data_IF_219451005814
#
_entry.id   IF_219451005814
#
_cell.length_a   1.000
_cell.length_b   1.000
_cell.length_c   1.000
_cell.angle_alpha   90.00
_cell.angle_beta   90.00
_cell.angle_gamma   90.00
#
_symmetry.space_group_name_H-M   'P 1'
#
loop_
_entity.id
_entity.type
_entity.pdbx_description
1 polymer ?
#
# COMPACT_ATOMS: atom_id res chain seq x y z
N UNK A 1 -15.49 8.28 -15.03
CA UNK A 1 -14.65 8.88 -14.56
C UNK A 1 -14.11 8.94 -13.46
N UNK A 2 -12.87 9.19 -12.71
CA UNK A 2 -13.30 8.61 -11.09
C UNK A 2 -13.16 10.79 -10.80
N UNK A 3 -14.12 11.29 -9.94
CA UNK A 3 -14.28 12.51 -9.61
C UNK A 3 -13.31 12.87 -8.40
N UNK A 4 -12.54 11.66 -7.58
CA UNK A 4 -11.88 11.97 -6.65
C UNK A 4 -10.54 12.45 -7.32
N UNK A 5 -9.91 13.73 -6.61
CA UNK A 5 -9.14 14.21 -7.03
C UNK A 5 -7.80 13.62 -6.95
N UNK A 6 -6.91 13.02 -7.74
CA UNK A 6 -5.48 12.43 -7.77
C UNK A 6 -4.43 12.81 -8.63
N UNK A 7 -3.37 12.74 -8.12
CA UNK A 7 -2.37 12.93 -9.00
C UNK A 7 -1.47 11.65 -8.94
N UNK A 8 -0.43 11.15 -10.56
CA UNK A 8 -0.05 10.22 -10.61
C UNK A 8 1.55 10.38 -10.76
N UNK A 9 2.51 9.95 -9.82
CA UNK A 9 3.54 10.45 -10.13
C UNK A 9 4.52 9.03 -10.68
N UNK A 10 6.04 8.69 -11.08
CA UNK A 10 6.60 7.32 -10.73
C UNK A 10 7.83 7.56 -10.70
N UNK A 11 8.49 6.78 -9.76
CA UNK A 11 10.33 6.70 -9.20
C UNK A 11 10.95 5.63 -9.54
N UNK A 12 12.00 5.86 -10.50
CA UNK A 12 12.57 4.41 -10.67
C UNK A 12 13.55 3.52 -9.52
N UNK A 13 13.24 2.92 -8.72
CA UNK A 13 14.04 2.16 -8.13
C UNK A 13 14.35 0.91 -7.71
N UNK A 14 15.68 0.83 -8.02
CA UNK A 14 16.42 -0.46 -7.77
C UNK A 14 15.57 -1.56 -9.22
N UNK A 15 15.77 -1.08 -10.29
CA UNK A 15 15.01 -1.68 -11.92
C UNK A 15 13.54 -1.67 -12.00
N UNK A 16 12.84 -1.59 -10.55
CA UNK A 16 11.51 -1.32 -10.83
C UNK A 16 10.82 0.33 -11.36
N UNK A 17 9.44 0.52 -11.55
CA UNK A 17 8.61 1.45 -11.31
C UNK A 17 7.88 1.59 -10.52
N UNK A 18 8.40 2.33 -9.28
CA UNK A 18 7.49 2.80 -8.27
C UNK A 18 5.90 3.96 -8.89
N UNK A 19 4.77 3.50 -8.40
CA UNK A 19 3.88 4.38 -8.84
C UNK A 19 2.73 4.59 -7.72
N UNK A 20 2.98 6.09 -7.83
CA UNK A 20 2.54 6.82 -6.43
C UNK A 20 1.33 7.70 -6.82
N UNK A 21 0.06 7.67 -6.43
CA UNK A 21 -1.14 7.88 -6.22
C UNK A 21 -1.15 8.87 -4.97
N UNK A 22 -0.99 10.00 -5.45
CA UNK A 22 -1.64 10.74 -3.92
C UNK A 22 -3.23 11.48 -4.63
N UNK A 23 -3.69 11.51 -3.26
CA UNK A 23 -5.34 11.36 -3.26
C UNK A 23 -5.74 12.61 -2.29
N UNK A 24 -6.68 13.24 -2.71
CA UNK A 24 -7.70 13.72 -1.80
C UNK A 24 -8.81 12.91 -1.42
N UNK A 25 -8.85 12.65 0.02
CA UNK A 25 -9.92 11.77 0.57
C UNK A 25 -11.37 12.56 0.72
N UNK A 26 -11.12 14.33 0.73
CA UNK A 26 -12.25 15.05 0.72
C UNK A 26 -12.83 14.93 -0.39
N UNK A 27 -12.30 14.90 -1.34
CA UNK A 27 -13.03 14.96 -2.90
C UNK A 27 -13.51 13.61 -3.42
N UNK A 28 -13.34 12.61 -2.68
CA UNK A 28 -14.24 11.51 -2.96
C UNK A 28 -15.50 11.39 -2.58
N UNK A 29 -16.25 10.77 -4.21
CA UNK A 29 -17.62 10.70 -3.83
C UNK A 29 -18.03 8.75 -4.08
N UNK A 30 -19.21 8.42 -3.31
CA UNK A 30 -19.85 6.63 -3.50
C UNK A 30 -19.92 6.74 -4.93
N UNK A 31 -20.05 7.26 -5.73
CA UNK A 31 -19.77 7.14 -7.30
C UNK A 31 -18.37 6.78 -7.86
N UNK A 32 -17.02 7.48 -7.34
CA UNK A 32 -16.18 7.06 -7.65
C UNK A 32 -15.77 5.89 -7.78
N UNK A 33 -16.54 4.76 -6.77
CA UNK A 33 -16.39 3.24 -6.26
C UNK A 33 -16.66 2.62 -7.83
N UNK A 34 -17.69 3.01 -8.56
CA UNK A 34 -18.36 2.32 -9.76
C UNK A 34 -16.96 2.39 -10.59
N UNK A 35 -15.75 2.43 -10.86
CA UNK A 35 -14.86 2.37 -11.38
C UNK A 35 -14.26 0.84 -11.42
N UNK A 36 -14.17 0.77 -10.03
CA UNK A 36 -13.90 -0.89 -9.71
C UNK A 36 -15.03 -2.20 -9.97
N UNK A 37 -14.55 -2.57 -10.56
CA UNK A 37 -15.56 -3.82 -10.81
C UNK A 37 -16.02 -4.27 -9.89
N UNK A 38 -15.23 -4.68 -9.22
CA UNK A 38 -15.76 -5.25 -7.35
C UNK A 38 -16.36 -4.29 -6.62
N UNK A 39 -16.60 -3.30 -6.74
CA UNK A 39 -17.35 -2.35 -5.56
C UNK A 39 -18.45 -2.21 -5.24
N UNK A 40 -19.68 -3.42 -5.28
CA UNK A 40 -19.82 -4.30 -4.47
C UNK A 40 -19.65 -4.85 -3.22
N UNK A 41 -18.08 -5.28 -3.14
CA UNK A 41 -17.31 -5.96 -2.11
C UNK A 41 -17.43 -4.78 -1.16
N UNK A 42 -17.09 -3.16 -1.53
CA UNK A 42 -16.69 -2.19 -0.68
C UNK A 42 -17.78 -1.31 -0.13
N UNK A 43 -19.20 -1.86 -0.33
CA UNK A 43 -20.70 -1.30 0.23
C UNK A 43 -20.31 -0.66 1.45
N UNK A 44 -20.03 -1.89 2.23
CA UNK A 44 -20.21 -1.42 3.93
C UNK A 44 -18.85 -1.14 4.57
N UNK A 45 -17.93 -0.38 3.44
CA UNK A 45 -16.50 -0.42 4.07
C UNK A 45 -16.81 1.09 4.31
N UNK A 46 -16.22 1.45 5.43
CA UNK A 46 -15.72 3.18 5.75
C UNK A 46 -15.24 3.84 4.86
N UNK A 47 -15.65 4.91 4.60
CA UNK A 47 -14.95 6.19 3.59
C UNK A 47 -13.57 5.92 3.73
N UNK A 48 -12.57 6.19 4.85
CA UNK A 48 -11.36 5.75 4.64
C UNK A 48 -11.34 4.36 3.76
N UNK A 49 -11.64 3.21 3.82
CA UNK A 49 -10.90 2.34 3.34
C UNK A 49 -11.57 2.12 1.71
N UNK A 50 -12.83 2.87 1.61
CA UNK A 50 -13.21 2.94 0.29
C UNK A 50 -12.05 3.68 -0.41
N UNK A 51 -11.56 4.88 -0.12
CA UNK A 51 -10.66 6.02 -1.05
C UNK A 51 -9.54 5.33 -0.86
N UNK A 52 -9.00 4.48 0.03
CA UNK A 52 -7.25 3.73 -0.13
C UNK A 52 -7.49 2.74 -0.81
N UNK A 53 -8.19 1.98 -1.10
CA UNK A 53 -8.80 0.91 -1.85
C UNK A 53 -8.78 1.68 -3.31
N UNK A 54 -9.71 2.43 -3.36
CA UNK A 54 -9.83 3.07 -4.88
C UNK A 54 -8.42 3.55 -5.73
N UNK A 55 -7.61 4.15 -4.38
CA UNK A 55 -5.73 4.68 -4.45
C UNK A 55 -5.37 3.84 -5.12
N UNK A 56 -5.15 2.37 -4.37
CA UNK A 56 -4.33 1.76 -4.72
C UNK A 56 -4.40 0.77 -6.11
N UNK A 57 -5.49 1.32 -6.81
CA UNK A 57 -6.48 0.38 -7.31
C UNK A 57 -6.15 0.98 -8.59
N UNK A 58 -5.89 2.15 -8.66
CA UNK A 58 -5.32 3.53 -9.59
C UNK A 58 -3.55 3.34 -9.59
N UNK A 59 -3.23 3.26 -8.67
CA UNK A 59 -1.72 3.19 -8.52
C UNK A 59 -1.02 1.53 -9.22
N UNK A 60 -2.24 0.73 -9.18
CA UNK A 60 -1.92 -0.91 -9.53
C UNK A 60 -2.04 -0.88 -11.64
N UNK A 61 -3.56 -0.07 -11.68
CA UNK A 61 -3.70 -0.09 -12.84
C UNK A 61 -1.84 0.58 -14.02
N UNK A 62 -1.24 2.13 -13.21
CA UNK A 62 -0.35 2.87 -13.75
C UNK A 62 0.39 1.53 -14.34
N UNK A 63 0.98 0.95 -12.81
CA UNK A 63 1.92 -0.03 -12.76
C UNK A 63 1.97 -1.05 -13.93
N UNK A 64 0.49 -1.85 -13.69
CA UNK A 64 0.64 -2.64 -14.96
C UNK A 64 0.38 -2.24 -16.01
N UNK A 65 0.10 -0.53 -16.61
CA UNK A 65 0.15 -0.64 -18.26
C UNK A 65 1.81 -0.27 -18.63
N UNK A 66 2.50 -0.63 -17.88
CA UNK A 66 3.91 -0.77 -17.82
C UNK A 66 4.15 -1.86 -18.86
N UNK A 67 3.70 -3.27 -18.09
CA UNK A 67 3.81 -4.66 -18.62
C UNK A 67 2.05 -4.90 -19.49
N UNK A 68 2.26 -3.88 -20.16
CA UNK A 68 0.72 -4.04 -21.53
C UNK A 68 -0.65 -4.69 -21.05
N UNK A 69 -1.36 -4.42 -19.74
CA UNK A 69 -2.07 -4.51 -18.91
C UNK A 69 -2.96 -3.53 -18.71
N UNK A 70 -4.15 -3.49 -18.97
CA UNK A 70 -5.34 -2.39 -18.68
C UNK A 70 -6.75 -2.80 -17.26
N UNK A 71 -5.99 -3.88 -16.81
CA UNK A 71 -7.21 -4.53 -15.85
C UNK A 71 -6.94 -3.70 -14.47
N UNK A 72 -8.05 -4.10 -14.07
CA UNK A 72 -8.06 -3.32 -12.37
C UNK A 72 -7.64 -4.72 -11.75
N UNK A 73 -7.06 -5.03 -10.82
CA UNK A 73 -6.68 -5.59 -9.83
C UNK A 73 -8.01 -6.62 -8.98
N UNK A 74 -8.81 -7.53 -9.02
CA UNK A 74 -9.51 -7.96 -8.40
C UNK A 74 -8.95 -7.99 -7.04
N UNK A 75 -10.09 -8.71 -6.21
CA UNK A 75 -9.82 -8.88 -4.58
C UNK A 75 -9.58 -10.52 -4.58
N UNK A 76 -8.73 -11.13 -3.82
CA UNK A 76 -8.28 -12.74 -4.01
C UNK A 76 -9.42 -12.79 -2.50
N UNK A 77 -9.10 -14.25 -1.92
CA UNK A 77 -9.57 -15.10 -0.76
C UNK A 77 -9.13 -14.50 0.78
N UNK A 78 -7.96 -13.93 0.63
CA UNK A 78 -7.53 -13.97 1.86
C UNK A 78 -7.38 -11.61 1.20
N UNK A 79 -8.13 -11.32 0.58
CA UNK A 79 -8.56 -10.10 0.40
C UNK A 79 -7.13 -9.37 -0.16
N UNK A 80 -5.96 -9.71 -0.78
CA UNK A 80 -5.20 -9.75 -1.89
C UNK A 80 -5.34 -9.12 -3.29
N UNK A 81 -4.51 -8.36 -4.01
CA UNK A 81 -4.70 -8.35 -5.01
C UNK A 81 -4.81 -9.44 -6.01
N UNK A 82 -5.40 -9.79 -6.79
CA UNK A 82 -5.10 -10.81 -7.86
C UNK A 82 -4.52 -10.38 -8.56
N UNK A 83 -3.46 -10.39 -9.47
CA UNK A 83 -2.30 -9.55 -10.16
C UNK A 83 -2.68 -10.68 -11.75
N UNK A 84 -2.57 -10.14 -13.12
CA UNK A 84 -2.61 -10.82 -13.99
C UNK A 84 -1.68 -12.08 -14.41
N UNK A 85 -2.13 -13.17 -15.14
CA UNK A 85 -0.70 -14.78 -15.05
C UNK A 85 0.65 -13.40 -15.47
N UNK A 86 1.68 -14.35 -15.07
CA UNK A 86 2.99 -14.20 -15.19
C UNK A 86 3.76 -12.96 -14.41
N UNK A 87 3.33 -12.00 -14.08
CA UNK A 87 3.15 -11.18 -13.18
C UNK A 87 2.66 -11.01 -11.65
N UNK A 88 3.46 -10.43 -11.12
CA UNK A 88 3.52 -10.03 -9.73
C UNK A 88 3.34 -8.64 -9.43
N UNK A 89 2.88 -8.24 -8.05
CA UNK A 89 2.67 -6.81 -7.13
C UNK A 89 2.76 -6.86 -6.34
N UNK A 90 2.62 -5.42 -5.84
CA UNK A 90 2.16 -5.14 -4.20
C UNK A 90 1.66 -3.73 -4.44
N UNK A 91 0.81 -3.51 -3.66
CA UNK A 91 0.02 -2.32 -3.27
C UNK A 91 0.00 -1.60 -1.72
N UNK A 92 0.66 -0.75 -1.73
CA UNK A 92 0.83 -0.46 0.09
C UNK A 92 -0.08 1.09 0.14
N UNK A 93 -0.65 1.88 1.20
CA UNK A 93 -1.09 2.79 1.14
C UNK A 93 -0.93 3.14 2.80
N UNK A 94 -0.53 5.04 2.96
CA UNK A 94 -0.17 5.47 3.83
C UNK A 94 -0.73 6.60 3.72
N UNK A 95 -1.70 7.55 5.03
CA UNK A 95 -2.14 8.73 4.70
C UNK A 95 -3.11 9.08 3.47
N UNK A 96 -3.12 10.05 2.73
CA UNK A 96 -3.14 10.51 1.82
C UNK A 96 -2.43 9.85 0.34
N UNK A 97 -1.75 9.18 0.56
CA UNK A 97 -0.92 7.93 -0.84
C UNK A 97 -0.98 6.52 -0.94
N UNK A 98 -1.02 6.20 -2.11
CA UNK A 98 -1.05 4.67 -2.41
C UNK A 98 0.14 4.87 -3.11
N UNK A 99 0.96 3.81 -3.10
CA UNK A 99 1.85 3.15 -4.23
C UNK A 99 1.57 1.68 -4.53
N UNK A 100 2.20 1.63 -5.63
CA UNK A 100 2.17 -0.09 -6.40
C UNK A 100 3.44 0.06 -7.14
N UNK A 101 3.58 -1.45 -7.24
CA UNK A 101 5.05 -2.23 -7.83
C UNK A 101 4.44 -2.76 -8.35
N UNK A 102 4.64 -3.28 -10.03
CA UNK A 102 4.54 -4.77 -10.55
C UNK A 102 6.08 -5.45 -11.06
N UNK A 103 6.27 -6.67 -10.93
CA UNK A 103 7.55 -7.23 -11.18
C UNK A 103 7.04 -8.73 -12.21
N UNK A 104 8.08 -9.11 -12.63
CA UNK A 104 8.15 -10.71 -12.77
C UNK A 104 8.70 -11.59 -12.02
N UNK A 105 8.98 -11.04 -11.07
CA UNK A 105 8.92 -12.15 -9.78
C UNK A 105 8.37 -11.46 -8.74
N UNK A 106 8.25 -12.58 -7.04
CA UNK A 106 7.28 -11.93 -5.95
C UNK A 106 8.50 -10.51 -5.22
N UNK A 107 7.25 -9.61 -5.47
CA UNK A 107 7.77 -8.54 -4.89
C UNK A 107 6.98 -8.16 -3.81
N UNK A 108 7.58 -7.66 -3.18
CA UNK A 108 6.57 -6.69 -1.75
C UNK A 108 7.07 -5.29 -1.25
N UNK A 109 6.25 -4.67 -1.55
CA UNK A 109 6.29 -2.92 -0.83
C UNK A 109 5.41 -2.59 0.46
N UNK A 110 6.00 -1.75 0.90
CA UNK A 110 5.26 -0.55 2.01
C UNK A 110 5.73 0.37 2.52
N UNK A 111 4.86 1.13 2.65
CA UNK A 111 4.86 2.40 3.13
C UNK A 111 4.13 3.16 4.24
N UNK A 112 4.76 3.67 5.13
CA UNK A 112 4.40 3.49 6.67
C UNK A 112 4.65 5.16 6.94
N UNK A 113 4.12 6.06 8.12
CA UNK A 113 4.10 7.11 8.26
C UNK A 113 5.20 6.61 9.23
N UNK A 114 6.02 7.43 10.09
CA UNK A 114 7.33 7.34 10.78
C UNK A 114 6.82 7.39 12.06
N UNK A 115 6.73 6.31 13.11
CA UNK A 115 6.19 6.25 14.07
C UNK A 115 6.63 7.67 15.01
N UNK A 116 5.43 8.42 16.04
CA UNK A 116 5.78 9.28 16.45
C UNK A 116 6.67 8.36 17.93
N UNK A 117 7.14 9.10 18.94
CA UNK A 117 8.39 7.85 19.50
C UNK A 117 7.07 7.38 21.00
N UNK A 118 6.16 8.40 21.27
CA UNK A 118 4.85 7.77 22.34
C UNK A 118 4.19 6.81 21.45
N UNK A 119 3.79 6.57 20.14
CA UNK A 119 3.10 5.21 19.13
C UNK A 119 4.30 4.30 19.26
N UNK A 120 5.02 4.85 19.11
CA UNK A 120 6.22 3.58 18.74
C UNK A 120 6.51 2.92 20.57
N UNK A 121 6.27 3.64 21.23
CA UNK A 121 6.45 2.83 23.16
C UNK A 121 5.65 2.08 22.90
N UNK A 122 4.15 2.98 22.82
CA UNK A 122 2.89 2.22 22.92
C UNK A 122 2.62 0.47 22.21
N UNK A 123 3.20 0.16 21.02
CA UNK A 123 3.13 -0.59 19.99
C UNK A 123 4.28 -1.49 20.00
N UNK A 124 5.85 -1.00 20.78
CA UNK A 124 6.45 -2.02 21.01
C UNK A 124 6.29 -3.74 20.57
N UNK A 125 5.62 -3.71 22.25
CA UNK A 125 5.47 -5.24 22.74
C UNK A 125 4.40 -5.80 21.56
N UNK A 126 3.98 -5.55 20.56
CA UNK A 126 2.77 -5.80 19.78
C UNK A 126 3.55 -5.80 18.51
N UNK A 127 4.21 -5.34 18.14
CA UNK A 127 5.06 -5.21 16.75
C UNK A 127 6.60 -6.09 16.95
N UNK A 128 7.37 -5.92 18.38
CA UNK A 128 8.86 -6.64 18.13
C UNK A 128 8.66 -7.72 19.54
N UNK A 129 9.42 -9.04 19.06
CA UNK A 129 9.92 -9.73 20.51
C UNK A 129 10.67 -9.15 21.48
N UNK A 130 11.04 -8.94 22.46
CA UNK A 130 12.11 -9.07 23.47
C UNK A 130 13.31 -9.19 22.59
N UNK A 131 13.54 -10.00 22.43
CA UNK A 131 15.07 -10.46 21.31
C UNK A 131 15.59 -9.63 20.00
N UNK A 132 14.32 -9.11 19.31
CA UNK A 132 14.16 -8.14 18.21
C UNK A 132 14.40 -7.05 18.80
N UNK A 133 13.70 -6.21 20.30
CA UNK A 133 13.98 -5.01 20.58
C UNK A 133 15.15 -4.63 20.84
N UNK A 134 16.51 -5.94 21.40
CA UNK A 134 17.82 -5.95 21.73
C UNK A 134 18.70 -5.16 20.37
N UNK A 135 18.02 -6.34 19.48
CA UNK A 135 18.81 -6.22 17.94
C UNK A 135 18.18 -4.47 17.18
N UNK A 136 17.04 -4.14 17.90
CA UNK A 136 16.96 -3.02 17.22
C UNK A 136 17.75 -1.32 18.00
N UNK A 137 17.77 -1.80 19.30
CA UNK A 137 18.75 -1.04 19.93
C UNK A 137 20.24 -0.90 19.20
N UNK A 138 20.93 -1.95 18.70
CA UNK A 138 21.92 -2.24 18.42
C UNK A 138 22.18 -1.69 16.53
N UNK A 139 20.97 -1.28 15.74
CA UNK A 139 20.83 -1.01 14.44
C UNK A 139 21.31 0.22 14.25
N UNK A 140 21.53 1.35 15.03
CA UNK A 140 21.74 2.27 14.96
C UNK A 140 20.81 3.43 14.42
N UNK A 141 20.02 3.41 14.26
CA UNK A 141 18.62 3.96 13.69
C UNK A 141 17.94 4.70 15.41
N UNK A 142 16.94 5.54 14.94
CA UNK A 142 16.24 5.89 16.08
C UNK A 142 15.16 5.08 16.53
N UNK A 143 14.83 4.54 17.62
CA UNK A 143 13.89 3.53 17.77
C UNK A 143 12.57 3.55 17.53
N UNK A 144 11.74 4.66 17.06
CA UNK A 144 10.57 5.11 16.29
C UNK A 144 11.18 4.13 15.02
N UNK A 145 12.21 4.83 13.93
CA UNK A 145 12.15 4.25 12.78
C UNK A 145 12.74 3.12 12.32
N UNK A 146 13.31 2.67 13.60
CA UNK A 146 13.63 0.78 14.06
C UNK A 146 12.11 -0.02 13.93
N UNK A 147 11.52 0.49 14.59
CA UNK A 147 9.84 0.14 15.00
C UNK A 147 9.38 0.37 13.73
N UNK A 148 9.03 1.46 13.20
CA UNK A 148 8.37 1.45 11.92
C UNK A 148 8.78 0.47 10.48
N UNK A 149 10.06 0.18 10.87
CA UNK A 149 10.51 -0.40 9.92
C UNK A 149 10.61 -2.31 10.21
N UNK A 150 10.40 -2.33 11.29
CA UNK A 150 9.91 -3.85 11.89
C UNK A 150 8.77 -4.41 11.52
N UNK A 151 7.90 -3.14 12.03
CA UNK A 151 6.10 -3.01 11.62
C UNK A 151 5.70 -3.52 9.63
N UNK A 152 6.81 -2.78 8.92
CA UNK A 152 6.45 -2.28 7.61
C UNK A 152 6.81 -3.99 6.96
N UNK A 153 8.34 -4.64 7.73
CA UNK A 153 8.44 -5.96 7.38
C UNK A 153 7.12 -7.66 7.35
N UNK A 154 6.66 -6.93 8.82
CA UNK A 154 5.39 -7.81 9.41
C UNK A 154 4.35 -7.97 8.38
N UNK A 155 4.13 -6.48 7.38
CA UNK A 155 2.89 -6.58 6.84
C UNK A 155 3.36 -6.89 5.53
N UNK A 156 4.64 -6.80 4.60
CA UNK A 156 4.72 -7.74 3.80
C UNK A 156 5.21 -8.78 3.68
N UNK A 157 4.86 -9.97 4.89
CA UNK A 157 4.77 -11.74 5.01
C UNK A 157 3.04 -11.90 3.72
N UNK A 158 3.93 -12.37 2.86
CA UNK A 158 2.75 -12.87 1.83
C UNK A 158 2.90 -14.29 2.04
#
# INVERSE_FOLDING_TARGET
MVDMKTTHTSLPFVGHTLHFVEFDPASFREQDLLWLPHYAQLQHAGRKRKTEHLAGRIAAVYALREYGYKCVPAIGELRQPVWPAEVYGSISHCGATALAVVSRQPIGIDIEEIFSVQTARELTDNIITPAEHERLAECGLTFSLALTLAFSRQRERI
#
